data_IF_646946500815
#
_entry.id   IF_646946500815
#
_cell.length_a   1.000
_cell.length_b   1.000
_cell.length_c   1.000
_cell.angle_alpha   90.00
_cell.angle_beta   90.00
_cell.angle_gamma   90.00
#
_symmetry.space_group_name_H-M   'P 1'
#
loop_
_entity.id
_entity.type
_entity.pdbx_description
1 polymer ?
#
# COMPACT_ATOMS: atom_id res chain seq x y z
N UNK A 1 15.05 -1.99 6.12
CA UNK A 1 15.30 -0.72 5.27
C UNK A 1 13.59 -1.33 4.57
N UNK A 2 12.59 -0.14 4.50
CA UNK A 2 11.23 -0.71 3.62
C UNK A 2 11.58 0.64 2.61
N UNK A 3 10.06 -0.35 2.26
CA UNK A 3 9.42 1.06 0.83
C UNK A 3 7.58 0.62 0.80
N UNK A 4 7.54 2.06 0.75
CA UNK A 4 6.15 2.25 0.85
C UNK A 4 5.71 2.05 -0.79
N UNK A 5 5.09 1.17 -0.99
CA UNK A 5 4.06 0.95 -2.45
C UNK A 5 2.62 1.54 -1.93
N UNK A 6 2.13 2.51 -2.91
CA UNK A 6 1.30 3.25 -3.13
C UNK A 6 0.30 2.22 -4.36
N UNK A 7 -0.81 1.58 -4.31
CA UNK A 7 -1.54 1.44 -5.55
C UNK A 7 -3.03 2.30 -5.89
N UNK A 8 -3.36 2.89 -6.95
CA UNK A 8 -4.65 3.77 -7.47
C UNK A 8 -5.70 2.24 -7.98
N UNK A 9 -6.72 2.22 -7.62
CA UNK A 9 -7.38 1.41 -8.26
C UNK A 9 -8.78 2.55 -8.37
N UNK A 10 -9.31 2.52 -10.36
CA UNK A 10 -10.58 3.61 -9.86
C UNK A 10 -11.46 2.67 -10.54
N UNK A 11 -12.79 1.95 -9.84
CA UNK A 11 -13.82 1.20 -11.03
C UNK A 11 -14.02 1.68 -12.36
N UNK A 12 -14.15 1.09 -13.69
CA UNK A 12 -14.71 1.22 -14.95
C UNK A 12 -13.54 1.77 -15.69
N UNK A 13 -12.51 2.29 -15.11
CA UNK A 13 -11.25 2.69 -15.93
C UNK A 13 -10.32 0.95 -16.04
N UNK A 14 -10.06 0.84 -16.53
CA UNK A 14 -9.08 -0.11 -17.31
C UNK A 14 -7.62 -0.40 -15.92
N UNK A 15 -6.18 -1.44 -16.01
CA UNK A 15 -5.09 -1.67 -15.44
C UNK A 15 -5.28 -0.60 -14.07
N UNK A 16 -5.06 -1.24 -12.64
CA UNK A 16 -4.27 -0.09 -11.78
C UNK A 16 -3.28 0.77 -11.58
N UNK A 17 -3.55 1.94 -12.14
CA UNK A 17 -2.37 2.65 -11.69
C UNK A 17 -1.27 2.55 -10.77
N UNK A 18 -0.30 1.60 -10.94
CA UNK A 18 0.17 1.44 -9.66
C UNK A 18 1.64 3.04 -9.53
N UNK A 19 1.24 4.31 -8.80
CA UNK A 19 2.19 4.67 -8.44
C UNK A 19 3.25 4.57 -7.36
N UNK A 20 4.20 3.50 -7.88
CA UNK A 20 5.30 3.54 -6.89
C UNK A 20 5.95 4.39 -6.16
N UNK A 21 5.57 4.79 -5.34
CA UNK A 21 6.77 5.98 -4.62
C UNK A 21 7.89 5.58 -3.62
N UNK A 22 8.65 4.49 -3.97
CA UNK A 22 9.94 4.39 -3.62
C UNK A 22 10.78 4.72 -2.58
N UNK A 23 10.32 5.25 -1.45
CA UNK A 23 11.47 5.62 -0.57
C UNK A 23 12.06 4.75 0.05
N UNK A 24 13.43 4.79 0.09
CA UNK A 24 14.16 3.71 1.27
C UNK A 24 14.07 4.60 2.58
N UNK A 25 13.25 3.97 3.17
CA UNK A 25 12.91 3.91 4.57
C UNK A 25 14.11 3.51 5.39
N UNK A 26 14.72 3.96 5.85
CA UNK A 26 16.01 3.24 6.75
C UNK A 26 15.45 2.69 8.16
N UNK A 27 14.17 3.23 8.83
CA UNK A 27 14.36 3.23 9.86
C UNK A 27 12.85 3.44 10.08
N UNK A 28 12.44 2.40 11.30
CA UNK A 28 11.25 2.04 11.45
C UNK A 28 9.93 3.45 11.83
N UNK A 29 10.68 4.26 12.93
CA UNK A 29 10.07 5.58 13.22
C UNK A 29 9.98 5.84 12.19
N UNK A 30 10.29 6.49 10.95
CA UNK A 30 10.42 7.33 9.63
C UNK A 30 9.31 6.59 9.11
N UNK A 31 9.25 5.00 9.21
CA UNK A 31 8.34 4.45 8.51
C UNK A 31 6.93 4.54 8.95
N UNK A 32 6.40 4.51 10.04
CA UNK A 32 5.31 5.21 10.85
C UNK A 32 4.68 6.22 10.70
N UNK A 33 5.72 7.19 10.72
CA UNK A 33 6.01 8.62 10.16
C UNK A 33 5.08 9.15 8.99
N UNK A 34 5.44 8.16 7.92
CA UNK A 34 5.05 8.12 6.85
C UNK A 34 3.90 7.48 6.53
N UNK A 35 3.52 6.50 7.43
CA UNK A 35 2.01 5.35 7.02
C UNK A 35 0.81 6.96 8.08
N UNK A 36 1.18 7.15 8.86
CA UNK A 36 0.46 8.49 9.66
C UNK A 36 -0.17 9.68 8.34
N UNK A 37 1.47 10.23 8.25
CA UNK A 37 0.94 11.27 7.19
C UNK A 37 0.55 10.71 6.29
N UNK A 38 0.42 9.79 5.42
CA UNK A 38 -0.18 9.51 4.37
C UNK A 38 -2.19 9.39 5.00
N UNK A 39 -1.92 8.62 6.10
CA UNK A 39 -3.46 8.72 6.17
C UNK A 39 -4.14 9.77 7.25
N UNK A 40 -3.27 11.03 7.36
CA UNK A 40 -4.02 11.98 7.62
C UNK A 40 -4.32 13.12 5.63
N UNK A 41 -3.69 12.24 4.72
CA UNK A 41 -3.81 13.07 3.57
C UNK A 41 -4.76 12.45 3.47
N UNK A 42 -4.91 11.23 2.89
CA UNK A 42 -6.48 10.29 2.63
C UNK A 42 -7.69 10.69 3.60
N UNK A 43 -7.96 10.95 4.33
CA UNK A 43 -8.63 11.54 5.37
C UNK A 43 -9.04 12.71 5.14
N UNK A 44 -8.51 13.54 5.24
CA UNK A 44 -8.56 15.10 4.64
C UNK A 44 -9.25 15.19 3.24
N UNK A 45 -8.93 14.20 2.33
CA UNK A 45 -9.58 14.61 1.10
C UNK A 45 -10.87 13.45 0.89
N UNK A 46 -11.63 13.07 1.94
CA UNK A 46 -12.82 12.31 2.26
C UNK A 46 -12.86 11.04 1.50
N UNK A 47 -11.72 10.14 1.94
CA UNK A 47 -11.12 9.00 2.04
C UNK A 47 -11.96 8.24 3.21
N UNK A 48 -12.71 6.88 3.01
CA UNK A 48 -13.20 6.38 4.27
C UNK A 48 -12.13 5.30 4.80
N UNK A 49 -11.48 5.20 5.63
CA UNK A 49 -10.15 4.05 5.66
C UNK A 49 -11.09 2.71 5.83
N UNK A 50 -11.34 2.05 5.31
CA UNK A 50 -11.95 0.49 5.13
C UNK A 50 -11.02 -0.81 5.60
N UNK A 51 -9.51 -0.50 5.51
CA UNK A 51 -9.15 -1.90 6.14
C UNK A 51 -7.31 -1.04 6.91
N UNK A 52 -7.02 -1.73 7.91
CA UNK A 52 -5.71 -1.56 8.27
C UNK A 52 -5.20 -2.82 8.86
N UNK A 53 -4.15 -3.45 8.41
CA UNK A 53 -3.23 -4.11 8.77
C UNK A 53 -1.54 -3.80 9.60
N UNK A 54 -1.74 -4.33 10.38
CA UNK A 54 -0.56 -4.20 11.35
C UNK A 54 0.84 -5.31 11.46
N UNK A 55 0.84 -5.18 9.93
CA UNK A 55 2.01 -6.61 10.41
C UNK A 55 3.30 -6.23 10.22
N UNK A 56 3.71 -5.51 11.11
CA UNK A 56 5.70 -4.82 10.92
C UNK A 56 6.14 -6.11 11.96
N UNK A 57 7.67 -6.33 11.15
CA UNK A 57 8.32 -5.92 10.00
C UNK A 57 7.61 -6.44 8.66
N UNK A 58 6.92 -7.21 8.45
CA UNK A 58 6.95 -7.98 7.35
C UNK A 58 5.86 -7.02 6.34
N UNK A 59 4.34 -6.73 6.30
CA UNK A 59 3.73 -6.36 5.12
C UNK A 59 2.86 -5.34 6.33
N UNK A 60 2.37 -4.50 6.04
CA UNK A 60 1.79 -3.34 6.67
C UNK A 60 0.64 -2.82 5.83
N UNK A 61 -0.70 -2.82 5.90
CA UNK A 61 -1.60 -2.24 4.47
C UNK A 61 -2.66 -1.28 4.95
N UNK A 62 -3.26 -0.16 4.35
CA UNK A 62 -4.25 0.58 4.57
C UNK A 62 -5.07 0.35 3.35
N UNK A 63 -6.23 0.19 3.49
CA UNK A 63 -7.07 0.15 2.27
C UNK A 63 -8.02 1.48 2.62
N UNK A 64 -8.17 2.62 1.67
CA UNK A 64 -8.83 3.88 1.61
C UNK A 64 -9.66 3.82 0.55
N UNK A 65 -10.90 3.77 0.95
CA UNK A 65 -11.94 4.44 -0.36
C UNK A 65 -12.45 5.31 -0.08
N UNK A 66 -12.68 5.61 -1.29
CA UNK A 66 -13.98 7.28 -1.55
C UNK A 66 -15.03 6.49 -2.21
N UNK A 67 -16.05 6.49 -1.43
CA UNK A 67 -17.15 6.27 -1.56
C UNK A 67 -18.31 7.12 -2.44
N UNK A 68 -19.05 6.50 -3.58
CA UNK A 68 -20.20 7.79 -4.63
C UNK A 68 -20.53 8.40 -4.05
N UNK A 69 -20.96 9.72 -4.03
CA UNK A 69 -21.95 9.95 -3.88
C UNK A 69 -23.48 10.47 -4.54
N UNK A 70 -23.49 9.59 -5.31
CA UNK A 70 -24.78 9.49 -6.28
C UNK A 70 -24.73 8.10 -6.62
N UNK A 71 -25.97 7.62 -6.30
CA UNK A 71 -26.30 5.93 -6.37
C UNK A 71 -26.21 5.50 -7.65
N UNK A 72 -25.36 4.76 -8.15
CA UNK A 72 -24.66 4.25 -9.49
C UNK A 72 -24.82 2.45 -9.12
N UNK A 73 -26.15 2.29 -9.76
CA UNK A 73 -26.39 0.56 -9.11
C UNK A 73 -25.33 -0.06 -9.83
N UNK A 74 -24.62 -0.94 -8.37
CA UNK A 74 -23.76 -2.02 -8.63
C UNK A 74 -22.26 -1.08 -8.79
N UNK A 75 -21.90 0.09 -8.29
CA UNK A 75 -20.07 0.52 -8.04
C UNK A 75 -20.88 1.30 -6.41
N UNK A 76 -20.42 0.42 -5.50
CA UNK A 76 -20.50 1.48 -4.26
C UNK A 76 -19.30 2.35 -4.20
N UNK A 77 -18.20 2.71 -4.89
CA UNK A 77 -16.74 2.92 -4.68
C UNK A 77 -16.04 4.05 -5.48
N UNK A 78 -16.00 5.65 -6.07
CA UNK A 78 -15.26 6.10 -7.05
C UNK A 78 -13.93 5.55 -7.04
N UNK A 79 -13.47 5.30 -6.24
CA UNK A 79 -11.61 5.56 -5.98
C UNK A 79 -11.28 4.70 -5.04
N UNK A 80 -10.37 4.08 -4.73
CA UNK A 80 -9.51 3.38 -4.14
C UNK A 80 -8.04 3.43 -4.07
N UNK A 81 -7.75 3.39 -2.83
CA UNK A 81 -5.99 3.70 -2.63
C UNK A 81 -5.56 2.56 -1.95
N UNK A 82 -4.76 1.66 -2.17
CA UNK A 82 -4.01 1.04 -1.47
C UNK A 82 -2.25 1.14 -0.64
N UNK A 83 -1.98 1.32 -0.16
CA UNK A 83 -1.12 1.39 0.55
C UNK A 83 -0.30 0.34 1.70
N UNK A 84 0.57 -0.26 0.98
CA UNK A 84 1.91 -0.94 1.49
C UNK A 84 2.89 -0.48 1.77
N UNK A 85 3.22 -1.00 3.32
CA UNK A 85 4.61 -0.71 3.71
C UNK A 85 5.81 -2.28 3.23
N UNK A 86 5.95 -2.32 2.80
CA UNK A 86 6.78 -3.78 2.62
C UNK A 86 8.49 -3.59 2.64
N UNK A 87 8.77 -4.68 3.47
CA UNK A 87 10.58 -4.71 3.50
C UNK A 87 11.06 -4.82 2.69
N UNK A 88 12.53 -3.50 2.58
CA UNK A 88 12.99 -4.21 1.24
C UNK A 88 13.82 -5.23 1.68
N UNK A 89 13.71 -6.70 0.87
CA UNK A 89 14.82 -7.87 0.75
C UNK A 89 15.62 -7.27 0.18
N UNK A 90 17.09 -7.12 0.80
CA UNK A 90 17.95 -7.04 0.06
C UNK A 90 18.11 -8.21 -1.02
N UNK A 91 18.38 -7.68 -2.45
CA UNK A 91 18.66 -8.79 -3.96
C UNK A 91 20.12 -9.73 -3.48
N UNK A 92 20.34 -9.37 -2.27
CA UNK A 92 21.32 -11.16 -2.14
C UNK A 92 20.73 -12.09 -0.91
N UNK A 93 19.99 -11.43 0.00
CA UNK A 93 18.61 -12.31 0.59
C UNK A 93 17.81 -12.91 -0.32
N UNK A 94 16.94 -12.54 -1.02
CA UNK A 94 16.57 -12.78 -2.06
C UNK A 94 17.14 -13.78 -2.83
N UNK A 95 18.29 -13.65 -3.79
CA UNK A 95 18.97 -14.83 -4.25
C UNK A 95 19.38 -15.60 -3.53
N UNK A 96 19.61 -15.76 -1.88
CA UNK A 96 20.23 -16.41 -0.99
C UNK A 96 18.97 -17.54 -0.92
N UNK A 97 17.74 -16.85 -0.82
CA UNK A 97 16.34 -17.63 -0.30
C UNK A 97 15.78 -18.34 -2.00
N UNK A 98 15.88 -17.89 -3.21
CA UNK A 98 16.10 -18.88 -4.15
C UNK A 98 17.35 -20.05 -4.10
N UNK A 99 18.48 -19.86 -4.15
CA UNK A 99 19.11 -20.60 -3.87
C UNK A 99 18.98 -21.62 -3.41
N UNK A 100 18.73 -21.44 -2.00
CA UNK A 100 18.53 -22.14 -1.17
C UNK A 100 16.99 -23.07 -1.51
N UNK A 101 15.98 -23.25 -1.96
CA UNK A 101 14.79 -23.28 -2.76
C UNK A 101 14.97 -24.16 -3.90
N UNK A 102 16.34 -23.49 -4.56
CA UNK A 102 16.43 -24.85 -5.78
C UNK A 102 17.81 -25.73 -5.61
N UNK A 103 18.10 -25.73 -4.05
CA UNK A 103 18.79 -27.01 -4.33
C UNK A 103 18.33 -28.20 -3.19
N UNK A 104 16.85 -28.25 -3.59
CA UNK A 104 16.15 -29.51 -3.09
C UNK A 104 15.89 -30.78 -4.07
#
# INVERSE_FOLDING_TARGET
MFMVVVKRQIPGIGPTKVCEFPRDINDLDEAEKELDWLFRIFTKNNYELERRDWNFPRNSTMIFEKKLTAQTPNIDWEDVWIITLEPCVDQETITKHINSALIK
#
